data_IF_578264582439
#
_entry.id   IF_578264582439
#
_cell.length_a   1.000
_cell.length_b   1.000
_cell.length_c   1.000
_cell.angle_alpha   90.00
_cell.angle_beta   90.00
_cell.angle_gamma   90.00
#
_symmetry.space_group_name_H-M   'P 1'
#
loop_
_entity.id
_entity.type
_entity.pdbx_description
1 polymer ?
#
# COMPACT_ATOMS: atom_id res chain seq x y z
N UNK A 1 -5.60 16.52 7.63
CA UNK A 1 -5.79 16.54 9.60
C UNK A 1 -4.67 15.57 9.91
N UNK A 2 -3.28 15.74 10.22
CA UNK A 2 -2.25 14.68 10.63
C UNK A 2 -2.07 14.80 12.29
N UNK A 3 -2.97 13.17 12.01
CA UNK A 3 -2.40 13.22 13.53
C UNK A 3 -1.27 12.42 13.81
N UNK A 4 -0.36 13.50 14.43
CA UNK A 4 0.69 12.63 15.14
C UNK A 4 0.80 11.78 16.00
N UNK A 5 0.67 10.48 16.32
CA UNK A 5 0.52 9.66 17.15
C UNK A 5 1.74 9.57 17.64
N UNK A 6 1.34 9.42 19.38
CA UNK A 6 2.50 8.42 20.32
C UNK A 6 3.29 7.52 19.69
N UNK A 7 4.57 7.08 21.05
CA UNK A 7 4.90 5.34 20.50
C UNK A 7 4.03 4.19 20.83
N UNK A 8 2.92 4.13 20.07
CA UNK A 8 1.88 2.94 20.60
C UNK A 8 1.86 1.74 19.79
N UNK A 9 2.45 1.01 20.63
CA UNK A 9 2.16 -0.29 19.75
C UNK A 9 3.09 -0.69 18.86
N UNK A 10 3.55 -2.30 18.67
CA UNK A 10 4.27 -2.49 17.30
C UNK A 10 3.21 -2.45 16.35
N UNK A 11 2.91 -2.04 15.72
CA UNK A 11 1.93 -2.14 14.63
C UNK A 11 2.42 -3.59 13.67
N UNK A 12 1.98 -4.57 14.26
CA UNK A 12 1.68 -5.93 13.80
C UNK A 12 1.19 -6.39 11.97
N UNK A 13 1.94 -6.44 11.41
CA UNK A 13 1.52 -6.98 10.00
C UNK A 13 0.67 -8.25 9.78
N UNK A 14 -0.39 -8.31 9.46
CA UNK A 14 -1.02 -9.56 9.67
C UNK A 14 -0.89 -10.10 8.22
N UNK A 15 -0.93 -9.76 7.27
CA UNK A 15 -0.72 -10.35 6.09
C UNK A 15 -0.35 -8.92 5.13
N UNK A 16 0.88 -9.23 3.80
CA UNK A 16 0.97 -8.70 2.69
C UNK A 16 -0.23 -8.81 1.57
N UNK A 17 -0.68 -7.88 0.82
CA UNK A 17 -1.83 -7.94 -0.12
C UNK A 17 -1.04 -7.91 -1.30
N UNK A 18 -0.34 -7.11 -1.77
CA UNK A 18 0.24 -7.11 -2.61
C UNK A 18 1.75 -6.19 -2.51
N UNK A 19 2.34 -6.61 -3.67
CA UNK A 19 3.97 -5.97 -3.57
C UNK A 19 4.27 -5.89 -5.30
N UNK A 20 4.55 -4.37 -5.59
CA UNK A 20 4.87 -4.27 -6.80
C UNK A 20 6.09 -3.55 -6.95
N UNK A 21 7.01 -3.91 -8.15
CA UNK A 21 7.95 -3.70 -8.23
C UNK A 21 8.18 -2.57 -9.82
N UNK A 22 9.06 -1.54 -10.05
CA UNK A 22 9.13 -1.03 -10.86
C UNK A 22 9.93 -0.10 -10.82
N UNK A 23 10.82 -0.23 -11.96
CA UNK A 23 12.47 0.34 -11.72
C UNK A 23 13.27 -0.56 -10.99
N UNK A 24 13.91 0.86 -9.67
CA UNK A 24 14.76 0.28 -8.79
C UNK A 24 13.57 0.41 -7.70
N UNK A 25 12.19 0.68 -7.93
CA UNK A 25 11.58 1.23 -6.85
C UNK A 25 10.26 -0.19 -5.92
N UNK A 26 9.80 0.04 -5.13
CA UNK A 26 9.37 -1.14 -4.31
C UNK A 26 8.17 -0.41 -3.84
N UNK A 27 6.70 -0.46 -3.77
CA UNK A 27 5.30 -0.62 -3.10
C UNK A 27 4.94 -2.28 -2.42
N UNK A 28 4.67 -1.96 -1.13
CA UNK A 28 4.22 -2.91 -0.30
C UNK A 28 3.19 -2.55 -0.19
N UNK A 29 1.38 -2.86 0.05
CA UNK A 29 0.65 -2.71 0.51
C UNK A 29 0.42 -4.05 1.77
N UNK A 30 0.12 -3.97 2.78
CA UNK A 30 0.54 -4.54 3.74
C UNK A 30 -1.50 -4.93 4.73
N UNK A 31 -1.94 -5.89 4.87
CA UNK A 31 -3.25 -5.32 6.17
C UNK A 31 -2.37 -5.88 7.58
N UNK A 32 -3.06 -4.60 8.05
CA UNK A 32 -2.87 -4.42 9.50
C UNK A 32 -3.05 -5.68 10.43
N UNK A 33 -2.80 -6.32 11.52
CA UNK A 33 -3.58 -6.29 12.50
C UNK A 33 -4.95 -5.75 13.08
N UNK A 34 -4.61 -4.40 12.89
CA UNK A 34 -6.37 -4.06 13.44
C UNK A 34 -7.16 -3.89 12.84
N UNK A 35 -6.43 -4.11 11.09
CA UNK A 35 -7.30 -4.21 10.27
C UNK A 35 -7.43 -3.45 8.90
N UNK A 36 -6.69 -2.06 9.46
CA UNK A 36 -6.25 -1.18 8.45
C UNK A 36 -5.07 -1.88 7.68
N UNK A 37 -5.15 -0.87 6.39
CA UNK A 37 -4.05 -0.89 5.37
C UNK A 37 -3.08 -0.28 4.97
N UNK A 38 -1.75 -0.88 5.81
CA UNK A 38 -0.75 0.32 5.47
C UNK A 38 0.08 -0.08 3.98
N UNK A 39 0.03 1.31 3.04
CA UNK A 39 1.51 1.48 2.26
C UNK A 39 2.69 1.46 2.82
N UNK A 40 3.97 1.22 1.96
CA UNK A 40 5.11 1.27 2.00
C UNK A 40 5.97 1.70 0.88
N UNK A 41 6.42 2.85 0.57
CA UNK A 41 7.42 3.08 -0.67
C UNK A 41 9.29 2.75 -0.54
N UNK A 42 9.54 2.04 -1.36
CA UNK A 42 10.84 2.47 -1.09
C UNK A 42 11.55 2.63 -2.38
N UNK A 43 12.68 3.26 -2.50
CA UNK A 43 13.48 2.81 -3.88
C UNK A 43 14.75 3.75 -3.12
N UNK A 44 16.29 3.74 -4.23
CA UNK A 44 17.14 4.17 -3.96
C UNK A 44 17.16 5.53 -4.19
N UNK A 45 16.27 6.50 -4.65
CA UNK A 45 16.41 8.50 -4.79
C UNK A 45 15.38 8.63 -3.99
N UNK A 46 14.77 8.21 -3.56
CA UNK A 46 13.45 8.88 -2.23
C UNK A 46 13.56 8.07 -0.74
N UNK A 47 13.08 8.69 -0.02
CA UNK A 47 12.79 8.41 1.07
C UNK A 47 12.13 7.40 1.36
N UNK A 48 12.13 6.35 2.06
CA UNK A 48 11.31 5.69 2.41
C UNK A 48 9.70 6.51 2.94
N UNK A 49 8.53 6.40 2.41
CA UNK A 49 7.36 6.84 2.36
C UNK A 49 6.36 5.44 2.73
N UNK A 50 5.87 5.99 4.01
CA UNK A 50 4.71 4.80 4.78
C UNK A 50 3.34 5.81 5.42
N UNK A 51 2.09 5.01 4.83
CA UNK A 51 1.05 5.89 5.34
C UNK A 51 0.09 4.23 5.62
N UNK A 52 -0.84 4.38 6.48
CA UNK A 52 -1.85 3.95 7.47
C UNK A 52 -3.50 4.33 6.86
N UNK A 53 -4.64 3.47 6.15
CA UNK A 53 -5.84 3.93 5.73
C UNK A 53 -6.80 2.91 6.60
N UNK A 54 -7.92 3.14 6.69
CA UNK A 54 -8.99 2.47 7.18
C UNK A 54 -9.59 1.40 6.07
N UNK A 55 -9.27 1.90 4.88
CA UNK A 55 -9.55 1.33 3.17
C UNK A 55 -8.63 1.13 1.92
N UNK A 56 -8.50 0.29 1.63
CA UNK A 56 -7.89 -0.38 0.19
C UNK A 56 -8.11 1.50 -0.72
N UNK A 57 -9.25 1.42 -0.80
CA UNK A 57 -10.08 2.41 -1.66
C UNK A 57 -9.73 3.98 -1.17
N UNK A 58 -9.28 4.44 0.17
CA UNK A 58 -8.30 5.48 0.76
C UNK A 58 -6.74 5.56 0.62
N UNK A 59 -6.10 4.35 0.27
CA UNK A 59 -4.64 3.78 0.30
C UNK A 59 -4.40 4.09 -1.12
N UNK A 60 -5.42 3.86 -1.85
CA UNK A 60 -5.27 3.99 -3.90
C UNK A 60 -5.16 5.28 -4.23
N UNK A 61 -6.14 6.18 -3.25
CA UNK A 61 -6.62 7.69 -3.74
C UNK A 61 -5.52 8.32 -3.14
N UNK A 62 -4.62 7.87 -1.85
CA UNK A 62 -3.29 8.55 -1.14
C UNK A 62 -2.19 8.35 -2.22
N UNK A 63 -1.70 7.03 -2.98
CA UNK A 63 -0.87 6.67 -3.58
C UNK A 63 -0.98 7.13 -5.13
N UNK A 64 -1.85 7.69 -5.62
CA UNK A 64 -2.52 8.36 -6.83
C UNK A 64 -2.21 9.94 -6.55
N UNK A 65 -2.25 10.25 -5.61
CA UNK A 65 -2.42 12.13 -4.93
C UNK A 65 -0.86 12.25 -4.68
N UNK A 66 -0.34 11.26 -4.02
CA UNK A 66 1.16 11.65 -3.62
C UNK A 66 2.15 11.83 -4.11
N UNK A 67 3.12 12.92 -4.16
CA UNK A 67 3.86 13.49 -5.06
C UNK A 67 5.17 12.60 -5.13
N UNK A 68 5.35 12.31 -4.12
CA UNK A 68 6.72 11.56 -3.82
C UNK A 68 6.56 9.83 -4.67
N UNK A 69 5.11 9.47 -4.53
CA UNK A 69 5.24 7.86 -5.10
C UNK A 69 5.43 8.38 -6.91
N UNK A 70 6.32 7.03 -7.20
CA UNK A 70 6.49 6.99 -8.64
C UNK A 70 5.58 7.05 -9.33
N UNK A 71 4.58 7.74 -10.29
CA UNK A 71 3.88 7.30 -10.77
C UNK A 71 3.83 5.76 -11.90
N UNK A 72 4.72 4.94 -11.69
CA UNK A 72 4.84 3.45 -12.58
C UNK A 72 4.70 2.91 -11.21
N UNK A 73 4.65 3.23 -10.14
CA UNK A 73 4.52 2.10 -9.13
C UNK A 73 3.02 2.39 -9.05
N UNK A 74 2.31 3.30 -9.05
CA UNK A 74 0.74 3.62 -8.30
C UNK A 74 0.44 2.64 -10.03
N UNK A 75 0.85 2.73 -10.90
CA UNK A 75 0.39 2.41 -12.34
C UNK A 75 0.00 1.19 -11.94
N UNK A 76 1.29 0.22 -11.65
CA UNK A 76 1.99 -1.23 -11.42
C UNK A 76 0.68 -1.75 -10.15
N UNK A 77 0.50 -0.81 -9.23
CA UNK A 77 -0.01 -1.39 -7.86
C UNK A 77 -1.94 -1.72 -8.72
N UNK A 78 -2.43 -0.56 -9.44
CA UNK A 78 -3.60 -0.29 -9.90
C UNK A 78 -3.72 -2.20 -10.71
N UNK A 79 -2.86 -1.75 -11.87
CA UNK A 79 -3.03 -3.01 -12.53
C UNK A 79 -3.14 -4.48 -12.18
N UNK A 80 -2.25 -4.45 -10.81
CA UNK A 80 -2.20 -6.01 -9.95
C UNK A 80 -2.95 -5.73 -9.51
N UNK A 81 -4.15 -5.01 -9.06
CA UNK A 81 -5.52 -4.89 -7.76
C UNK A 81 -6.36 -5.61 -9.08
N UNK A 82 -6.56 -4.62 -10.16
CA UNK A 82 -7.55 -5.01 -11.27
C UNK A 82 -6.77 -6.53 -11.89
N UNK A 83 -5.87 -7.49 -12.30
CA UNK A 83 -5.78 -8.62 -12.08
C UNK A 83 -6.28 -9.40 -11.33
N UNK A 84 -5.97 -8.96 -9.77
CA UNK A 84 -6.57 -9.79 -8.41
C UNK A 84 -8.32 -9.73 -8.65
N UNK A 85 -8.91 -8.76 -9.25
CA UNK A 85 -10.35 -8.52 -8.92
C UNK A 85 -11.04 -9.42 -10.36
N UNK A 86 -10.22 -9.74 -11.41
CA UNK A 86 -10.19 -10.40 -12.55
C UNK A 86 -10.18 -12.00 -12.05
N UNK A 87 -9.32 -12.45 -11.68
CA UNK A 87 -8.67 -13.52 -11.01
C UNK A 87 -9.79 -14.44 -10.34
N UNK A 88 -10.80 -13.81 -10.02
CA UNK A 88 -12.24 -14.37 -9.37
C UNK A 88 -11.62 -15.04 -8.15
N UNK A 89 -10.38 -15.21 -7.09
CA UNK A 89 -10.63 -15.72 -5.92
C UNK A 89 -11.09 -15.10 -4.95
N UNK A 90 -12.28 -15.07 -4.86
CA UNK A 90 -13.86 -15.03 -3.76
C UNK A 90 -13.94 -16.45 -3.43
N UNK A 91 -13.89 -16.50 -1.87
CA UNK A 91 -13.50 -17.48 -1.07
C UNK A 91 -14.62 -18.74 -2.03
N UNK A 92 -13.99 -19.97 -2.27
CA UNK A 92 -14.49 -20.92 -2.55
C UNK A 92 -16.16 -21.37 -1.48
N UNK A 93 -16.92 -21.13 -1.61
CA UNK A 93 -18.19 -21.31 -0.63
C UNK A 93 -18.26 -22.55 -0.77
#
# INVERSE_FOLDING_TARGET
MNSAGAPGAPVTVRRTLNRVHSGDGQLTVDLLSSGEVRFSVTGPDAPPLEGTFGTLEGLMEAVAAHPDVPPALAGALVWELDLLALRGDGPST
#
